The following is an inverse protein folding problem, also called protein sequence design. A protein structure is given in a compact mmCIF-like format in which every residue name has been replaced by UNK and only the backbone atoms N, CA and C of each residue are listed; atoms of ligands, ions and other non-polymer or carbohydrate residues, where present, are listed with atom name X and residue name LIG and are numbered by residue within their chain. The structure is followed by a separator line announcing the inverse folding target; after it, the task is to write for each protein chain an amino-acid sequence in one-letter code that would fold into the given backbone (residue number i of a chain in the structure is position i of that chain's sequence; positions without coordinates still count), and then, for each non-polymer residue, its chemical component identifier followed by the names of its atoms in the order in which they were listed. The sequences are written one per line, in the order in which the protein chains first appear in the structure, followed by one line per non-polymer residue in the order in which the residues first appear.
data_IF_523623977306
#
_entry.id   IF_523623977306
#
_cell.length_a   1.000
_cell.length_b   1.000
_cell.length_c   1.000
_cell.angle_alpha   90.00
_cell.angle_beta   90.00
_cell.angle_gamma   90.00
#
_symmetry.space_group_name_H-M   'P 1'
#
loop_
_entity.id
_entity.type
_entity.pdbx_description
1 polymer ?
#
# COMPACT_ATOMS: atom_id res chain seq x y z
N UNK A 1 -20.30 -6.98 -41.35
CA UNK A 1 -18.42 -6.63 -40.94
C UNK A 1 -18.13 -5.41 -40.59
N UNK A 2 -18.22 -5.00 -39.74
CA UNK A 2 -18.16 -3.40 -39.29
C UNK A 2 -17.29 -2.85 -38.35
N UNK A 3 -16.10 -4.32 -37.17
CA UNK A 3 -15.90 -4.15 -36.08
C UNK A 3 -14.36 -4.27 -36.63
N UNK A 4 -13.81 -4.64 -37.45
CA UNK A 4 -12.36 -5.34 -38.11
C UNK A 4 -11.72 -4.28 -37.78
N UNK A 5 -11.56 -2.92 -38.31
CA UNK A 5 -10.71 -2.03 -38.42
C UNK A 5 -10.46 -1.36 -37.01
N UNK A 6 -11.28 -1.48 -35.94
CA UNK A 6 -11.35 -0.83 -34.52
C UNK A 6 -10.38 -2.57 -33.89
N UNK A 7 -10.62 -3.56 -34.36
CA UNK A 7 -9.78 -4.42 -33.53
C UNK A 7 -8.59 -4.47 -34.43
N UNK A 8 -8.41 -4.14 -35.12
CA UNK A 8 -6.92 -3.89 -35.82
C UNK A 8 -5.78 -2.63 -35.16
N UNK A 9 -6.59 -1.56 -34.99
CA UNK A 9 -6.24 -0.38 -34.32
C UNK A 9 -5.61 -0.90 -33.29
N UNK A 10 -6.36 -1.82 -32.59
CA UNK A 10 -6.28 -1.54 -31.17
C UNK A 10 -5.14 -2.83 -30.62
N UNK A 11 -4.56 -3.94 -31.79
CA UNK A 11 -3.81 -4.71 -31.62
C UNK A 11 -2.87 -3.61 -32.18
N UNK A 12 -2.79 -3.08 -33.42
CA UNK A 12 -1.50 -2.32 -33.65
C UNK A 12 -1.01 -1.05 -32.33
N UNK A 13 -2.06 -0.43 -31.89
CA UNK A 13 -1.35 0.17 -30.40
C UNK A 13 -0.95 -0.38 -29.41
N UNK A 14 -1.84 -2.01 -29.37
CA UNK A 14 -0.98 -2.60 -28.09
C UNK A 14 0.49 -3.43 -28.79
N UNK A 15 0.97 -3.43 -29.91
CA UNK A 15 2.12 -3.58 -30.86
C UNK A 15 3.44 -2.71 -30.97
N UNK A 16 2.85 -1.64 -30.57
CA UNK A 16 3.48 -0.27 -30.89
C UNK A 16 4.79 -0.22 -29.63
N UNK A 17 5.83 0.03 -30.33
CA UNK A 17 6.76 0.46 -29.16
C UNK A 17 7.25 1.63 -27.88
N UNK A 18 7.32 1.43 -27.19
CA UNK A 18 6.74 2.35 -26.16
C UNK A 18 7.96 3.14 -26.69
N UNK A 19 7.40 4.66 -26.61
CA UNK A 19 8.35 6.35 -26.72
C UNK A 19 9.26 6.15 -25.11
N UNK A 20 10.33 7.10 -25.14
CA UNK A 20 11.06 7.53 -23.87
C UNK A 20 10.07 8.27 -23.16
N UNK A 21 9.25 9.09 -23.78
CA UNK A 21 8.38 9.46 -22.80
C UNK A 21 7.62 8.95 -22.37
N UNK A 22 6.53 8.10 -23.21
CA UNK A 22 6.07 7.24 -22.23
C UNK A 22 6.33 6.30 -21.14
N UNK A 23 7.59 5.81 -20.94
CA UNK A 23 8.21 5.28 -20.21
C UNK A 23 8.74 5.92 -19.31
N UNK A 24 8.61 6.93 -19.21
CA UNK A 24 9.30 7.75 -18.15
C UNK A 24 8.26 8.01 -17.44
N UNK A 25 6.98 8.16 -17.39
CA UNK A 25 5.55 8.26 -16.78
C UNK A 25 5.30 6.79 -16.71
N UNK A 26 4.96 5.96 -17.24
CA UNK A 26 4.97 4.96 -16.92
C UNK A 26 5.76 3.96 -15.66
N UNK A 27 7.13 4.69 -15.72
CA UNK A 27 7.78 4.00 -14.61
C UNK A 27 7.32 4.52 -13.43
N UNK A 28 7.06 5.72 -13.37
CA UNK A 28 6.70 6.67 -12.17
C UNK A 28 5.17 6.15 -11.48
N UNK A 29 4.63 5.84 -12.55
CA UNK A 29 2.96 5.07 -11.89
C UNK A 29 3.63 3.44 -11.72
N UNK A 30 3.75 2.81 -12.51
CA UNK A 30 4.32 1.24 -11.80
C UNK A 30 4.69 1.50 -10.56
N UNK A 31 5.75 2.47 -10.53
CA UNK A 31 7.07 2.27 -8.99
C UNK A 31 5.28 2.26 -7.57
N UNK A 32 4.84 4.03 -8.18
CA UNK A 32 3.87 4.14 -7.21
C UNK A 32 2.89 2.81 -7.17
N UNK A 33 2.71 2.46 -8.06
CA UNK A 33 1.10 1.52 -8.08
C UNK A 33 1.66 -0.03 -7.08
N UNK A 34 3.21 -0.37 -7.97
CA UNK A 34 3.80 -1.65 -6.95
C UNK A 34 3.83 -1.20 -4.98
N UNK A 35 4.42 0.12 -4.61
CA UNK A 35 4.28 0.60 -3.42
C UNK A 35 2.73 0.73 -3.09
N UNK A 36 2.03 1.31 -3.18
CA UNK A 36 0.40 1.21 -2.76
C UNK A 36 0.19 -0.25 -2.64
N UNK A 37 0.10 -1.56 -3.60
CA UNK A 37 -0.40 -2.57 -3.77
C UNK A 37 0.34 -3.05 -2.50
N UNK A 38 1.24 -3.30 -2.20
CA UNK A 38 2.42 -4.12 -1.18
C UNK A 38 1.72 -3.50 0.09
N UNK A 39 1.87 -2.13 0.14
CA UNK A 39 1.23 -1.55 1.76
C UNK A 39 -0.07 -1.74 1.90
N UNK A 40 -0.76 -1.72 0.41
CA UNK A 40 -1.91 -2.80 0.64
C UNK A 40 -2.12 -3.98 1.12
N UNK A 41 -1.38 -5.10 0.74
CA UNK A 41 -1.10 -6.15 0.88
C UNK A 41 -0.70 -6.66 2.28
N UNK A 42 0.48 -5.91 2.50
CA UNK A 42 1.28 -6.37 3.86
C UNK A 42 0.39 -5.59 4.98
N UNK A 43 -0.11 -4.62 4.82
CA UNK A 43 -0.57 -3.90 5.67
C UNK A 43 -1.84 -2.72 5.76
N UNK A 44 -2.89 -3.79 5.02
CA UNK A 44 -3.86 -2.99 5.11
C UNK A 44 -5.35 -3.57 5.51
N UNK A 45 -4.82 -4.36 6.59
CA UNK A 45 -5.87 -4.76 7.53
C UNK A 45 -6.09 -3.61 8.53
N UNK A 46 -5.57 -3.01 8.66
CA UNK A 46 -5.52 -1.93 9.67
C UNK A 46 -5.23 -0.51 9.10
N UNK A 47 -6.48 0.22 8.73
CA UNK A 47 -6.42 1.99 8.44
C UNK A 47 -5.02 2.33 8.69
N UNK A 48 -4.02 2.39 8.24
CA UNK A 48 -3.58 3.95 8.45
C UNK A 48 -3.55 5.01 7.86
N UNK A 49 -4.64 5.71 8.51
CA UNK A 49 -5.23 7.06 8.94
C UNK A 49 -4.54 7.74 7.41
N UNK A 50 -3.23 7.29 8.37
CA UNK A 50 -1.70 8.46 7.48
C UNK A 50 -1.25 7.50 6.44
N UNK A 51 -1.28 6.47 5.63
CA UNK A 51 -1.21 6.01 5.14
C UNK A 51 -0.79 6.52 3.33
N UNK A 52 -1.92 7.26 2.97
CA UNK A 52 -2.25 8.24 1.98
C UNK A 52 -1.16 9.71 2.43
N UNK A 53 -0.88 10.20 3.54
CA UNK A 53 0.03 11.30 3.99
C UNK A 53 1.55 10.86 3.86
N UNK A 54 1.65 9.58 3.89
CA UNK A 54 3.64 9.00 3.99
C UNK A 54 3.53 8.46 2.92
N UNK A 55 2.46 8.09 1.50
CA UNK A 55 2.84 6.99 0.53
C UNK A 55 3.86 8.14 -0.66
N UNK A 56 3.84 9.65 -0.38
CA UNK A 56 4.38 10.26 -1.15
C UNK A 56 6.04 10.35 -0.85
N UNK A 57 6.09 10.33 0.39
CA UNK A 57 7.74 10.43 0.90
C UNK A 57 8.08 9.17 1.04
N UNK A 58 7.70 7.89 0.76
CA UNK A 58 7.92 6.71 0.34
C UNK A 58 8.29 6.02 -0.74
N UNK A 59 7.76 6.88 -1.97
CA UNK A 59 8.04 6.95 -3.04
C UNK A 59 8.86 8.10 -3.70
N UNK A 60 9.25 8.79 -3.13
CA UNK A 60 10.13 9.94 -2.95
C UNK A 60 11.70 9.26 -2.58
N UNK A 61 11.66 8.19 -1.78
CA UNK A 61 12.47 7.31 -0.95
C UNK A 61 13.00 6.33 -1.70
N UNK A 62 11.93 5.39 -2.19
CA UNK A 62 12.14 4.46 -2.90
C UNK A 62 12.51 4.00 -3.92
N UNK A 63 11.68 5.16 -4.77
CA UNK A 63 11.65 4.33 -6.33
C UNK A 63 12.85 4.03 -7.19
N UNK A 64 14.20 4.84 -6.66
CA UNK A 64 15.25 4.39 -7.07
C UNK A 64 15.73 2.57 -7.48
N UNK A 65 15.22 1.83 -5.88
CA UNK A 65 15.02 0.68 -5.68
C UNK A 65 14.09 -0.09 -6.70
N UNK A 66 13.22 0.24 -7.37
CA UNK A 66 13.34 -0.70 -8.47
C UNK A 66 13.76 -0.14 -9.62
N UNK A 67 14.88 -1.17 -10.16
CA UNK A 67 15.79 -0.82 -11.09
C UNK A 67 14.63 -1.22 -12.92
N UNK A 68 14.12 -0.41 -13.53
CA UNK A 68 13.25 -1.31 -14.84
C UNK A 68 13.86 -0.33 -15.84
N UNK A 69 13.46 -1.32 -17.03
CA UNK A 69 13.68 -0.69 -18.58
C UNK A 69 12.50 -1.03 -19.37
N UNK A 70 12.56 -0.86 -20.29
CA UNK A 70 11.46 -0.38 -21.09
C UNK A 70 11.09 -2.33 -21.39
N UNK A 71 11.77 -3.18 -21.64
CA UNK A 71 11.22 -4.31 -21.88
C UNK A 71 10.83 -5.32 -20.68
N UNK A 72 10.92 -4.82 -19.50
CA UNK A 72 10.56 -5.33 -18.20
C UNK A 72 9.14 -4.58 -17.98
N UNK A 73 8.37 -3.80 -18.93
CA UNK A 73 7.21 -3.22 -18.75
C UNK A 73 6.59 -3.37 -20.12
N UNK A 74 5.16 -4.07 -19.79
CA UNK A 74 4.40 -4.38 -20.46
C UNK A 74 2.90 -3.76 -20.79
N UNK A 75 2.43 -3.27 -22.14
CA UNK A 75 1.51 -2.39 -21.94
C UNK A 75 -0.14 -3.61 -21.49
N UNK A 76 -0.35 -3.06 -21.06
CA UNK A 76 -1.66 -4.03 -20.55
C UNK A 76 -2.36 -3.46 -21.53
N UNK A 77 -3.00 -1.96 -21.62
CA UNK A 77 -4.54 -1.90 -21.73
C UNK A 77 -4.08 -0.48 -22.66
N UNK A 78 -5.11 0.00 -23.52
CA UNK A 78 -5.13 1.31 -24.03
C UNK A 78 -6.64 2.03 -23.77
N UNK A 79 -6.92 2.94 -22.98
CA UNK A 79 -8.11 3.34 -23.06
C UNK A 79 -8.31 5.02 -23.60
N UNK A 80 -9.71 4.66 -24.71
CA UNK A 80 -9.85 5.88 -25.57
C UNK A 80 -10.84 6.84 -24.55
N UNK A 81 -10.40 7.86 -24.27
CA UNK A 81 -11.08 9.10 -23.46
C UNK A 81 -11.25 10.21 -24.53
N UNK A 82 -11.80 10.97 -23.94
CA UNK A 82 -12.60 12.34 -24.86
C UNK A 82 -11.39 13.32 -25.08
N UNK A 83 -10.03 13.31 -24.51
CA UNK A 83 -8.90 13.73 -24.93
C UNK A 83 -7.42 13.06 -25.60
N UNK A 84 -7.79 12.40 -25.36
CA UNK A 84 -6.87 11.08 -26.13
C UNK A 84 -6.89 9.74 -25.97
N UNK A 85 -5.82 8.95 -26.20
CA UNK A 85 -5.08 7.35 -25.76
C UNK A 85 -4.97 7.24 -24.66
N UNK A 86 -5.12 6.81 -23.48
CA UNK A 86 -4.17 6.54 -22.39
C UNK A 86 -3.53 5.14 -22.62
N UNK A 87 -2.35 4.76 -22.16
CA UNK A 87 -1.99 3.52 -22.45
C UNK A 87 -1.90 3.50 -20.53
N UNK A 88 -2.45 2.04 -20.46
CA UNK A 88 -2.19 1.50 -19.28
C UNK A 88 -0.51 0.41 -19.19
N UNK A 89 0.32 0.72 -18.50
CA UNK A 89 1.56 -0.18 -18.26
C UNK A 89 1.67 -0.60 -17.19
N UNK A 90 2.00 -2.15 -16.96
CA UNK A 90 2.52 -2.57 -15.96
C UNK A 90 4.21 -3.41 -15.88
N UNK A 91 4.20 -3.78 -14.61
CA UNK A 91 5.47 -4.51 -14.67
C UNK A 91 5.31 -5.89 -15.32
N UNK A 92 6.04 -6.74 -15.57
CA UNK A 92 6.41 -8.03 -15.62
C UNK A 92 6.56 -8.95 -14.91
N UNK A 93 5.87 -10.31 -14.41
CA UNK A 93 5.85 -10.79 -13.46
C UNK A 93 7.26 -11.14 -12.84
N UNK A 94 7.99 -11.67 -13.73
CA UNK A 94 9.58 -11.94 -13.60
C UNK A 94 10.66 -10.76 -13.10
N UNK A 95 9.73 -9.59 -12.87
CA UNK A 95 10.60 -8.13 -12.34
C UNK A 95 10.66 -8.29 -10.64
N UNK A 96 12.05 -8.64 -10.35
CA UNK A 96 12.14 -8.93 -8.92
C UNK A 96 11.83 -7.46 -8.09
N UNK A 97 11.11 -7.14 -7.28
CA UNK A 97 10.19 -6.00 -6.82
C UNK A 97 10.82 -6.05 -4.90
N UNK A 98 11.54 -7.20 -4.63
CA UNK A 98 11.90 -7.37 -3.41
C UNK A 98 12.64 -6.04 -2.96
N UNK A 99 13.71 -5.57 -3.76
CA UNK A 99 14.69 -4.34 -2.91
C UNK A 99 14.26 -3.49 -2.98
N UNK A 100 12.65 -2.84 -3.55
CA UNK A 100 11.56 -2.07 -3.14
C UNK A 100 10.97 -2.15 -2.47
N UNK A 101 10.53 -3.14 -1.93
CA UNK A 101 9.40 -3.85 -0.71
C UNK A 101 10.63 -3.67 0.47
N UNK A 102 11.76 -4.47 0.67
CA UNK A 102 12.83 -3.79 1.30
C UNK A 102 12.68 -2.42 1.98
N UNK A 103 13.02 -1.38 0.72
CA UNK A 103 13.09 -0.11 1.17
C UNK A 103 11.54 0.15 1.77
N UNK A 104 10.31 -0.28 1.55
CA UNK A 104 9.58 0.25 1.82
C UNK A 104 9.02 -0.26 3.89
N UNK A 105 9.76 -1.46 4.08
CA UNK A 105 9.46 -1.99 5.21
C UNK A 105 10.40 -0.82 5.95
N UNK A 106 12.03 -1.00 5.59
CA UNK A 106 13.11 -0.10 6.67
C UNK A 106 12.57 1.20 6.45
N UNK A 107 11.77 1.91 5.30
CA UNK A 107 10.64 2.99 5.87
C UNK A 107 10.38 3.37 7.07
N UNK A 108 9.52 2.33 7.08
CA UNK A 108 8.19 2.51 7.99
C UNK A 108 9.07 1.65 9.38
N UNK A 109 9.62 1.48 9.40
CA UNK A 109 10.41 1.15 10.75
C UNK A 109 11.75 1.91 11.27
N UNK A 110 11.38 2.42 10.41
CA UNK A 110 12.86 3.95 10.78
C UNK A 110 12.07 5.02 10.66
N UNK A 111 10.72 5.16 10.58
CA UNK A 111 10.10 6.93 9.99
C UNK A 111 9.39 6.98 11.63
N UNK A 112 9.23 7.70 12.33
CA UNK A 112 8.31 8.40 13.68
C UNK A 112 6.85 8.28 12.63
N UNK A 113 5.86 8.60 13.83
CA UNK A 113 4.85 8.71 13.03
C UNK A 113 4.67 10.31 13.24
N UNK A 114 4.02 10.82 12.41
CA UNK A 114 3.65 12.36 12.38
C UNK A 114 2.93 12.26 14.16
N UNK A 115 3.26 13.62 14.03
CA UNK A 115 1.92 14.66 15.87
C UNK A 115 0.77 14.45 15.62
N UNK A 116 0.38 14.42 14.37
CA UNK A 116 -1.44 14.29 14.09
C UNK A 116 -1.62 12.34 14.55
N UNK A 117 -0.92 11.43 13.91
CA UNK A 117 -0.55 10.28 14.13
C UNK A 117 -0.55 9.16 15.83
N UNK A 118 0.18 10.45 16.06
CA UNK A 118 0.44 10.56 17.70
C UNK A 118 -0.37 10.59 18.39
N UNK A 119 -1.29 11.96 17.84
CA UNK A 119 -2.36 12.16 18.67
C UNK A 119 -3.49 11.43 18.98
N UNK A 120 -4.03 10.90 17.62
CA UNK A 120 -4.78 9.84 17.10
C UNK A 120 -4.81 8.75 18.14
N UNK A 121 -3.26 8.70 18.01
CA UNK A 121 -3.14 7.03 19.00
C UNK A 121 -3.56 7.32 20.26
N UNK A 122 -3.16 8.63 21.02
CA UNK A 122 -3.34 8.92 22.14
C UNK A 122 -4.87 9.01 22.24
N UNK A 123 -5.55 9.14 21.69
CA UNK A 123 -7.13 9.60 21.81
C UNK A 123 -8.22 8.68 21.01
N UNK A 124 -7.34 7.12 20.38
CA UNK A 124 -8.24 5.79 20.23
C UNK A 124 -8.49 5.37 21.37
N UNK A 125 -10.21 5.40 21.97
CA UNK A 125 -10.94 4.95 22.36
C UNK A 125 -10.56 3.05 23.06
N UNK A 126 -10.68 2.55 22.23
CA UNK A 126 -10.10 1.37 21.52
C UNK A 126 -8.55 0.81 22.26
N UNK A 127 -7.94 2.02 22.14
CA UNK A 127 -6.39 1.78 22.97
C UNK A 127 -6.59 2.16 24.63
N UNK A 128 -7.28 3.38 24.63
CA UNK A 128 -7.22 2.92 26.32
C UNK A 128 -8.31 2.07 26.49
N UNK A 129 -8.89 1.37 26.16
CA UNK A 129 -10.08 0.16 26.50
C UNK A 129 -8.69 -0.78 26.79
N UNK A 130 -7.63 -1.10 25.97
CA UNK A 130 -6.87 -2.09 25.96
C UNK A 130 -5.78 -2.03 26.51
N UNK A 131 -5.40 -0.83 26.63
CA UNK A 131 -3.72 -0.40 27.52
C UNK A 131 -3.47 -1.48 28.59
N UNK A 132 -3.93 -2.09 29.28
CA UNK A 132 -3.63 -2.46 30.40
C UNK A 132 -3.66 -4.18 29.90
N UNK A 133 -3.74 -4.53 29.11
CA UNK A 133 -3.54 -6.07 28.60
C UNK A 133 -2.73 -6.22 27.96
N UNK A 134 -1.14 -7.39 28.58
CA UNK A 134 -0.12 -7.60 28.76
C UNK A 134 0.38 -7.20 27.24
N UNK A 135 0.30 -7.95 26.22
CA UNK A 135 0.49 -7.66 24.47
C UNK A 135 0.59 -6.33 24.67
N UNK A 136 -0.62 -5.70 24.81
CA UNK A 136 -0.88 -4.20 24.07
C UNK A 136 0.05 -3.60 24.76
N UNK A 137 0.62 -3.71 26.25
CA UNK A 137 1.42 -2.81 27.22
C UNK A 137 2.63 -3.29 26.73
N UNK A 138 3.08 -4.69 26.76
CA UNK A 138 4.34 -4.34 25.99
C UNK A 138 4.44 -3.62 24.31
N UNK A 139 3.77 -4.06 23.71
CA UNK A 139 4.50 -3.08 22.39
C UNK A 139 4.01 -1.97 22.97
N UNK A 140 2.96 -1.06 23.55
CA UNK A 140 3.46 0.36 24.18
C UNK A 140 4.62 0.75 24.51
N UNK A 141 4.85 0.05 25.76
CA UNK A 141 6.15 0.28 26.17
C UNK A 141 7.24 -0.29 25.43
N UNK A 142 7.78 -0.98 24.88
CA UNK A 142 8.74 -1.48 23.76
C UNK A 142 8.79 -0.07 22.84
N UNK A 143 7.79 0.30 22.74
CA UNK A 143 7.57 1.54 21.68
C UNK A 143 8.21 2.71 21.90
N UNK A 144 7.82 2.95 23.15
CA UNK A 144 8.18 4.24 23.85
C UNK A 144 9.66 4.51 24.50
N UNK A 145 10.37 3.29 24.14
CA UNK A 145 11.97 3.20 24.94
C UNK A 145 12.62 4.38 24.09
N UNK A 146 12.88 4.91 23.13
CA UNK A 146 13.57 6.18 22.17
C UNK A 146 12.44 6.93 22.21
N UNK A 147 11.12 6.97 22.85
CA UNK A 147 10.47 8.54 22.68
C UNK A 147 9.99 8.64 20.88
N UNK A 148 10.12 7.40 20.38
CA UNK A 148 8.99 7.73 19.07
C UNK A 148 8.92 6.41 18.22
N UNK A 149 7.80 6.62 18.36
CA UNK A 149 6.79 5.60 17.64
C UNK A 149 6.92 5.37 16.34
N UNK A 150 7.55 4.41 15.42
CA UNK A 150 7.72 4.18 13.71
C UNK A 150 6.13 3.84 13.21
N UNK A 151 6.37 4.30 12.27
CA UNK A 151 4.94 3.72 11.51
C UNK A 151 4.45 1.92 11.47
N UNK A 152 5.81 1.56 11.21
CA UNK A 152 5.51 -0.05 11.11
C UNK A 152 5.03 -0.41 13.11
N UNK A 153 5.41 0.27 14.35
CA UNK A 153 4.91 -0.13 15.76
C UNK A 153 3.67 0.79 15.82
N UNK A 154 3.24 1.84 15.45
CA UNK A 154 1.93 1.97 15.10
C UNK A 154 1.11 1.59 14.82
N UNK A 155 1.19 0.80 13.93
CA UNK A 155 0.16 0.08 13.19
C UNK A 155 -0.10 -1.08 14.04
N UNK A 156 1.04 -1.95 14.53
CA UNK A 156 1.14 -3.22 15.50
C UNK A 156 0.47 -3.17 16.38
N UNK A 157 0.59 -1.72 16.92
CA UNK A 157 -0.15 -1.52 18.42
C UNK A 157 -1.86 -1.43 17.66
N UNK A 158 -2.00 -1.05 16.72
CA UNK A 158 -3.66 -0.57 16.15
C UNK A 158 -3.90 -2.16 16.07
N UNK A 159 -3.39 -2.66 14.91
CA UNK A 159 -3.68 -3.89 15.23
C UNK A 159 -4.27 -5.11 16.06
N UNK A 160 -3.41 -5.11 16.97
CA UNK A 160 -3.35 -6.02 18.18
C UNK A 160 -4.85 -5.17 18.51
N UNK A 161 -4.69 -4.20 19.31
CA UNK A 161 -5.81 -3.35 19.85
C UNK A 161 -7.20 -3.52 18.81
N UNK A 162 -7.35 -3.92 17.55
CA UNK A 162 -8.13 -3.42 16.70
C UNK A 162 -9.14 -5.51 16.99
N UNK A 163 -7.94 -6.31 16.93
CA UNK A 163 -8.37 -7.70 17.11
C UNK A 163 -9.00 -7.94 18.43
N UNK A 164 -8.32 -6.95 19.19
CA UNK A 164 -9.01 -7.43 20.56
C UNK A 164 -10.41 -6.67 20.94
N UNK A 165 -10.46 -5.52 20.28
CA UNK A 165 -11.42 -4.77 20.20
C UNK A 165 -13.00 -6.33 19.63
N UNK A 166 -12.25 -6.53 18.58
CA UNK A 166 -13.11 -7.26 17.78
C UNK A 166 -14.13 -8.96 18.14
N UNK A 167 -12.14 -9.78 19.12
CA UNK A 167 -12.67 -10.63 19.64
C UNK A 167 -13.65 -10.33 21.22
N UNK A 168 -13.45 -9.32 21.33
CA UNK A 168 -14.63 -8.40 22.74
C UNK A 168 -15.88 -8.41 22.38
N UNK A 169 -16.12 -7.70 21.05
CA UNK A 169 -17.50 -7.90 20.42
C UNK A 169 -17.83 -9.21 20.13
N UNK A 170 -17.17 -10.19 19.77
CA UNK A 170 -17.92 -11.93 19.32
C UNK A 170 -18.34 -11.95 20.85
N UNK A 171 -17.36 -12.20 21.58
CA UNK A 171 -17.68 -12.56 23.10
C UNK A 171 -19.14 -12.18 23.59
N UNK A 172 -19.34 -10.72 23.53
CA UNK A 172 -20.46 -10.10 23.82
C UNK A 172 -21.28 -10.33 22.83
N UNK A 173 -21.33 -10.94 21.95
CA UNK A 173 -22.32 -11.73 20.72
C UNK A 173 -22.79 -10.03 20.36
N UNK A 174 -22.34 -9.42 19.68
CA UNK A 174 -22.10 -8.06 19.61
C UNK A 174 -21.66 -8.16 17.91
N UNK A 175 -21.31 -8.71 17.66
CA UNK A 175 -20.33 -8.93 16.04
C UNK A 175 -21.26 -10.01 14.96
N UNK A 176 -21.90 -9.45 14.24
CA UNK A 176 -22.92 -9.23 13.33
C UNK A 176 -22.07 -10.00 11.34
N UNK A 177 -20.80 -9.59 11.48
CA UNK A 177 -20.33 -10.14 10.49
C UNK A 177 -19.04 -10.45 10.58
N UNK A 178 -18.96 -12.43 10.45
CA UNK A 178 -17.71 -12.85 10.35
C UNK A 178 -17.26 -12.72 8.68
N UNK A 179 -17.41 -12.27 7.89
CA UNK A 179 -16.92 -12.64 6.74
C UNK A 179 -15.72 -11.61 5.92
N UNK A 180 -15.54 -10.94 6.94
CA UNK A 180 -13.76 -10.19 6.38
C UNK A 180 -12.38 -11.10 6.70
N UNK A 181 -13.27 -11.59 7.71
CA UNK A 181 -11.43 -12.51 8.48
C UNK A 181 -11.17 -13.71 7.58
N UNK A 182 -12.01 -14.70 7.29
CA UNK A 182 -12.26 -15.89 6.78
C UNK A 182 -11.73 -16.42 5.25
N UNK A 183 -11.32 -15.22 4.56
CA UNK A 183 -10.31 -15.54 3.38
C UNK A 183 -8.85 -15.37 3.24
N UNK A 184 -8.49 -16.23 4.34
CA UNK A 184 -7.21 -15.99 4.74
C UNK A 184 -6.56 -17.66 4.58
#
# INVERSE_FOLDING_TARGET
MKNIPLIFALVLTLSGCMSDEDFIIAKEQIVEKTIDMYLQDQYGMITISDIGNVNPSIYKTCNKYLAINKRMVKKESVNLTLRGYESKYVLEETVNTDPLKRCVDDYLVKTPISEESMKNLKEDTRVEQFKNDPEVRSLIDNAKADHLISYYEYQTILGLVLKKHYDHEIDLGKAAYQDDFQSL
#
